data_IF_503152246172
#
_entry.id   IF_503152246172
#
_cell.length_a   1.000
_cell.length_b   1.000
_cell.length_c   1.000
_cell.angle_alpha   90.00
_cell.angle_beta   90.00
_cell.angle_gamma   90.00
#
_symmetry.space_group_name_H-M   'P 1'
#
loop_
_entity.id
_entity.type
_entity.pdbx_description
1 polymer ?
#
# COMPACT_ATOMS: atom_id res chain seq x y z
N UNK A 1 12.82 -20.10 -8.58
CA UNK A 1 11.79 -18.85 -7.96
C UNK A 1 11.92 -19.26 -6.84
N UNK A 2 12.23 -18.22 -5.95
CA UNK A 2 11.80 -18.04 -4.69
C UNK A 2 10.80 -16.97 -3.80
N UNK A 3 10.49 -17.62 -2.68
CA UNK A 3 9.17 -16.37 -2.36
C UNK A 3 9.83 -15.27 -1.50
N UNK A 4 9.60 -14.22 -1.59
CA UNK A 4 9.86 -13.41 -0.63
C UNK A 4 9.16 -13.12 0.71
N UNK A 5 10.03 -13.02 1.97
CA UNK A 5 9.30 -13.32 2.89
C UNK A 5 9.82 -12.20 3.69
N UNK A 6 10.40 -11.23 3.72
CA UNK A 6 10.44 -9.95 4.45
C UNK A 6 11.47 -9.16 3.36
N UNK A 7 11.03 -7.75 3.71
CA UNK A 7 12.36 -6.76 2.74
C UNK A 7 12.63 -6.25 4.33
N UNK A 8 14.24 -6.10 4.25
CA UNK A 8 14.87 -5.61 5.35
C UNK A 8 14.83 -4.18 5.11
N UNK A 9 15.66 -3.52 3.93
CA UNK A 9 15.95 -2.19 3.46
C UNK A 9 15.11 -2.14 2.37
N UNK A 10 16.17 -0.64 2.07
CA UNK A 10 15.86 -0.69 0.86
C UNK A 10 16.40 -1.04 -0.82
N UNK A 11 17.47 -1.70 -0.13
CA UNK A 11 18.73 -2.90 -1.35
C UNK A 11 18.47 -4.40 -0.93
N UNK A 12 17.78 -4.86 0.33
CA UNK A 12 18.05 -6.18 1.24
C UNK A 12 16.99 -6.88 1.05
N UNK A 13 16.34 -7.91 0.70
CA UNK A 13 15.62 -8.94 0.60
C UNK A 13 15.74 -9.98 1.28
N UNK A 14 14.97 -10.96 1.97
CA UNK A 14 14.81 -12.07 2.26
C UNK A 14 14.18 -13.06 1.71
N UNK A 15 14.72 -14.11 1.10
CA UNK A 15 14.13 -14.87 0.18
C UNK A 15 13.77 -16.06 0.52
N UNK A 16 12.97 -17.02 0.39
CA UNK A 16 12.71 -18.80 0.32
C UNK A 16 13.25 -19.11 -0.28
N UNK A 17 13.70 -20.18 -0.87
CA UNK A 17 13.77 -21.84 -1.74
C UNK A 17 13.91 -22.45 -1.01
N UNK A 18 12.73 -23.56 -1.38
CA UNK A 18 13.21 -25.20 -0.81
C UNK A 18 13.53 -25.50 0.80
N UNK A 19 12.80 -24.39 1.57
CA UNK A 19 12.79 -24.25 2.73
C UNK A 19 13.76 -23.53 3.52
N UNK A 20 14.78 -23.40 2.56
CA UNK A 20 16.15 -22.65 2.90
C UNK A 20 15.98 -20.91 2.87
N UNK A 21 16.32 -19.93 3.64
CA UNK A 21 16.38 -18.59 3.70
C UNK A 21 17.42 -18.20 3.46
N UNK A 22 17.76 -16.97 2.21
CA UNK A 22 18.97 -16.42 1.53
C UNK A 22 18.53 -14.87 1.51
N UNK A 23 19.69 -14.01 1.71
CA UNK A 23 19.87 -12.70 2.18
C UNK A 23 19.93 -12.62 0.05
N UNK A 24 19.64 -11.98 -0.58
CA UNK A 24 19.63 -10.86 -1.49
C UNK A 24 19.57 -9.28 -1.77
N UNK A 25 20.95 -8.62 -2.00
CA UNK A 25 21.29 -7.63 -2.30
C UNK A 25 20.89 -7.38 -3.58
N UNK A 26 20.11 -6.49 -3.84
CA UNK A 26 19.70 -5.85 -4.84
C UNK A 26 21.18 -5.06 -5.52
N UNK A 27 21.50 -5.46 -7.01
CA UNK A 27 22.81 -4.87 -7.31
C UNK A 27 22.14 -3.52 -7.96
N UNK A 28 23.01 -2.20 -8.20
CA UNK A 28 23.25 -1.81 -9.16
C UNK A 28 21.84 -0.45 -8.51
N UNK A 29 21.13 -0.96 -7.11
CA UNK A 29 20.65 -0.02 -6.13
C UNK A 29 21.19 1.03 -5.42
N UNK A 30 20.94 2.66 -5.75
CA UNK A 30 21.68 3.63 -4.88
C UNK A 30 20.70 4.05 -4.42
N UNK A 31 20.48 4.31 -3.15
CA UNK A 31 19.12 5.22 -2.14
C UNK A 31 19.94 6.06 -1.26
N UNK A 32 19.45 7.36 -1.55
CA UNK A 32 20.16 8.22 -0.05
C UNK A 32 19.04 7.42 0.88
N UNK A 33 20.03 8.59 2.09
CA UNK A 33 19.65 8.06 3.71
C UNK A 33 17.88 8.87 4.09
N UNK A 34 17.67 9.74 3.11
CA UNK A 34 17.14 10.75 3.55
C UNK A 34 15.58 9.88 2.88
N UNK A 35 15.43 9.05 2.09
CA UNK A 35 14.71 8.29 0.94
C UNK A 35 14.85 6.79 1.64
N UNK A 36 15.64 6.38 2.49
CA UNK A 36 16.04 5.05 2.63
C UNK A 36 14.13 4.32 3.04
N UNK A 37 13.64 4.95 3.76
CA UNK A 37 12.71 4.55 4.18
C UNK A 37 11.13 4.48 3.39
N UNK A 38 10.95 5.26 2.37
CA UNK A 38 9.79 5.53 1.02
C UNK A 38 10.59 4.39 0.25
N UNK A 39 11.46 3.74 0.14
CA UNK A 39 12.19 2.99 -0.95
C UNK A 39 12.25 1.61 -0.34
N UNK A 40 12.14 1.40 1.45
CA UNK A 40 11.78 0.26 1.52
C UNK A 40 10.26 -0.01 1.48
N UNK A 41 9.55 0.81 1.95
CA UNK A 41 8.01 0.62 1.87
C UNK A 41 7.50 0.19 0.60
N UNK A 42 8.20 1.29 -0.39
CA UNK A 42 7.42 0.51 -1.75
C UNK A 42 7.92 -0.66 -2.22
N UNK A 43 9.38 -1.35 -1.56
CA UNK A 43 9.96 -2.42 -2.14
C UNK A 43 8.47 -3.78 -1.07
N UNK A 44 8.23 -3.57 0.08
CA UNK A 44 7.44 -4.24 0.82
C UNK A 44 6.09 -4.28 0.27
N UNK A 45 6.02 -3.42 -0.24
CA UNK A 45 4.30 -3.52 -0.77
C UNK A 45 4.36 -4.09 -2.44
N UNK A 46 5.31 -4.11 -3.03
CA UNK A 46 5.51 -4.65 -4.51
C UNK A 46 6.22 -6.15 -4.02
N UNK A 47 6.48 -6.66 -2.88
CA UNK A 47 7.04 -8.05 -3.07
C UNK A 47 6.24 -8.68 -2.20
N UNK A 48 5.70 -8.12 -1.42
CA UNK A 48 4.84 -9.05 0.17
C UNK A 48 4.24 -10.10 -0.24
N UNK A 49 4.63 -11.74 0.05
CA UNK A 49 4.58 -12.30 -0.60
C UNK A 49 4.49 -13.05 -1.93
N UNK A 50 5.30 -11.93 -2.90
CA UNK A 50 5.88 -12.11 -4.28
C UNK A 50 6.72 -13.57 -4.27
N UNK A 51 6.47 -13.91 -5.47
CA UNK A 51 7.49 -14.81 -6.08
C UNK A 51 8.61 -14.40 -6.73
N UNK A 52 9.56 -14.63 -6.67
CA UNK A 52 11.00 -14.03 -7.87
C UNK A 52 11.56 -14.69 -8.22
N UNK A 53 12.40 -14.75 -8.88
CA UNK A 53 13.32 -14.93 -9.79
C UNK A 53 14.96 -13.85 -9.52
N UNK A 54 15.63 -14.88 -8.98
CA UNK A 54 17.15 -13.62 -8.03
C UNK A 54 18.13 -14.57 -9.50
N UNK A 55 19.08 -13.51 -9.94
CA UNK A 55 19.62 -14.04 -10.75
C UNK A 55 20.74 -12.96 -10.37
N UNK A 56 22.18 -13.15 -10.40
CA UNK A 56 23.36 -12.00 -9.52
C UNK A 56 22.93 -10.73 -8.84
N UNK A 57 21.88 -11.22 -8.11
CA UNK A 57 21.70 -10.14 -7.04
C UNK A 57 20.49 -8.98 -8.45
N UNK A 58 20.17 -9.24 -9.25
CA UNK A 58 18.79 -8.72 -10.18
C UNK A 58 17.31 -9.40 -9.59
N UNK A 59 16.44 -9.17 -9.23
CA UNK A 59 15.66 -9.48 -8.91
C UNK A 59 13.77 -9.22 -10.24
N UNK A 60 13.94 -10.25 -10.35
CA UNK A 60 12.49 -10.06 -11.27
C UNK A 60 11.60 -10.94 -10.27
N UNK A 61 10.15 -10.13 -10.38
CA UNK A 61 8.84 -10.68 -9.94
C UNK A 61 7.93 -11.44 -11.29
N UNK A 62 7.18 -12.37 -10.36
CA UNK A 62 6.12 -13.70 -10.88
C UNK A 62 5.05 -12.74 -10.55
N UNK A 63 4.05 -13.28 -11.60
CA UNK A 63 3.99 -13.80 -12.78
C UNK A 63 4.46 -12.60 -13.84
N UNK A 64 4.53 -11.22 -13.59
CA UNK A 64 5.03 -9.84 -14.68
C UNK A 64 5.97 -10.03 -15.42
N UNK A 65 7.17 -10.65 -14.50
CA UNK A 65 8.39 -10.41 -14.98
C UNK A 65 9.20 -9.06 -15.16
N UNK A 66 8.44 -7.99 -14.24
CA UNK A 66 8.77 -6.81 -13.26
C UNK A 66 10.15 -6.92 -12.65
N UNK A 67 11.07 -5.90 -13.73
CA UNK A 67 12.55 -5.54 -13.21
C UNK A 67 12.69 -4.98 -11.87
N UNK A 68 12.60 -5.39 -10.71
CA UNK A 68 12.40 -4.56 -9.85
C UNK A 68 13.96 -3.63 -9.33
N UNK A 69 14.89 -4.12 -9.29
CA UNK A 69 15.95 -3.00 -9.64
C UNK A 69 15.87 -2.07 -10.62
N UNK A 70 15.32 -2.23 -11.37
CA UNK A 70 14.91 -1.35 -12.59
C UNK A 70 13.90 0.15 -12.46
N UNK A 71 13.14 -0.51 -11.44
CA UNK A 71 12.02 -0.19 -10.92
C UNK A 71 12.50 1.26 -9.25
N UNK A 72 13.44 0.07 -8.75
CA UNK A 72 14.05 0.90 -8.06
C UNK A 72 15.25 2.22 -8.29
N UNK A 73 16.16 1.85 -9.02
CA UNK A 73 17.45 2.36 -10.16
C UNK A 73 16.26 4.09 -10.59
N UNK A 74 15.15 3.81 -11.16
CA UNK A 74 14.26 5.16 -11.67
C UNK A 74 13.22 5.46 -10.62
N UNK A 75 13.98 5.58 -9.37
CA UNK A 75 13.31 5.91 -8.31
C UNK A 75 11.82 5.93 -8.53
N UNK A 76 11.05 4.70 -8.63
CA UNK A 76 9.56 4.82 -8.37
C UNK A 76 8.61 5.25 -7.53
N UNK A 77 9.28 4.77 -6.27
CA UNK A 77 8.55 5.59 -5.50
C UNK A 77 8.41 6.56 -5.17
N UNK A 78 9.37 7.56 -6.01
CA UNK A 78 9.16 9.19 -5.89
C UNK A 78 7.84 9.56 -6.59
N UNK A 79 7.67 8.98 -7.43
CA UNK A 79 6.55 9.17 -8.41
C UNK A 79 5.03 8.17 -7.79
N UNK A 80 5.41 7.49 -7.14
CA UNK A 80 3.70 6.90 -6.31
C UNK A 80 2.95 7.54 -5.88
N UNK A 81 1.96 7.75 -6.10
CA UNK A 81 1.34 8.94 -6.02
C UNK A 81 0.79 8.61 -3.61
N UNK A 82 1.09 9.67 -3.55
CA UNK A 82 1.09 10.05 -1.89
C UNK A 82 2.07 9.39 -1.12
N UNK A 83 3.27 8.70 -1.32
CA UNK A 83 4.15 9.26 -0.26
C UNK A 83 4.85 9.89 0.54
N UNK A 84 4.58 11.21 1.32
CA UNK A 84 4.57 11.73 1.68
C UNK A 84 5.22 10.94 3.18
N UNK A 85 6.78 10.80 3.87
CA UNK A 85 6.98 10.70 4.94
C UNK A 85 7.04 11.43 6.00
N UNK A 86 6.07 11.25 6.85
CA UNK A 86 5.94 12.29 8.09
C UNK A 86 6.47 12.00 9.15
N UNK A 87 7.64 11.33 9.38
CA UNK A 87 8.33 10.96 10.67
C UNK A 87 7.53 9.58 11.48
N UNK A 88 8.91 9.19 12.05
CA UNK A 88 8.07 8.15 12.85
C UNK A 88 7.33 8.45 13.81
N UNK A 89 5.80 8.03 14.26
CA UNK A 89 5.10 8.86 14.93
C UNK A 89 5.10 7.86 16.28
N UNK A 90 5.66 7.64 17.37
CA UNK A 90 5.68 7.08 18.46
C UNK A 90 4.50 7.40 19.71
N UNK A 91 3.39 6.68 19.66
CA UNK A 91 2.57 7.24 20.59
C UNK A 91 2.84 6.14 21.89
N UNK A 92 3.28 6.58 22.88
CA UNK A 92 3.91 6.61 24.24
C UNK A 92 2.17 6.02 24.54
N UNK A 93 2.40 5.32 25.77
CA UNK A 93 1.34 4.45 26.19
C UNK A 93 0.20 4.78 26.42
N UNK A 94 -1.02 3.93 25.87
CA UNK A 94 -2.28 4.74 25.89
C UNK A 94 -2.97 4.44 26.90
N UNK A 95 -3.27 4.96 27.88
CA UNK A 95 -4.04 5.10 29.04
C UNK A 95 -5.51 4.76 28.46
N UNK A 96 -6.21 3.63 28.47
CA UNK A 96 -7.77 3.51 27.33
C UNK A 96 -8.41 4.39 28.40
N UNK A 97 -8.90 5.51 28.11
CA UNK A 97 -10.26 6.20 28.53
C UNK A 97 -11.46 5.42 28.07
N UNK A 98 -12.01 5.35 28.94
CA UNK A 98 -13.24 4.59 29.68
C UNK A 98 -14.52 5.09 28.55
N UNK A 99 -15.35 3.73 27.75
CA UNK A 99 -16.34 4.01 27.16
C UNK A 99 -17.67 4.73 27.52
N UNK A 100 -17.89 6.44 26.84
CA UNK A 100 -18.73 7.08 26.75
C UNK A 100 -20.24 6.40 26.03
N UNK A 101 -21.06 5.64 26.67
CA UNK A 101 -22.62 5.71 26.55
C UNK A 101 -23.02 6.35 24.70
N UNK A 102 -23.83 5.77 24.34
CA UNK A 102 -24.55 6.58 23.20
C UNK A 102 -25.45 7.28 23.11
N UNK A 103 -25.90 8.53 22.62
CA UNK A 103 -26.93 9.07 22.70
C UNK A 103 -28.00 9.19 21.71
N UNK A 104 -29.61 8.88 22.56
CA UNK A 104 -30.49 8.86 21.67
C UNK A 104 -30.62 9.33 20.63
N UNK A 105 -31.09 8.37 19.85
CA UNK A 105 -31.28 9.28 18.18
C UNK A 105 -32.70 9.99 17.87
N UNK A 106 -32.80 11.23 17.60
CA UNK A 106 -34.17 11.49 17.30
C UNK A 106 -34.57 11.56 16.02
N UNK A 107 -36.04 11.01 15.68
CA UNK A 107 -36.79 10.56 14.79
C UNK A 107 -36.93 11.47 13.51
N UNK A 108 -36.66 11.31 12.19
CA UNK A 108 -36.77 12.05 10.99
C UNK A 108 -38.34 12.37 10.66
N UNK A 109 -38.64 13.11 10.42
CA UNK A 109 -39.94 13.79 9.94
C UNK A 109 -39.93 13.58 8.12
N UNK A 110 -40.49 13.00 8.12
CA UNK A 110 -41.19 12.38 5.99
C UNK A 110 -41.95 13.88 5.84
N UNK A 111 -40.98 14.34 4.78
CA UNK A 111 -41.50 15.23 3.90
C UNK A 111 -43.08 14.83 2.89
N UNK A 112 -44.06 15.17 3.12
CA UNK A 112 -45.43 14.68 2.88
C UNK A 112 -45.72 15.18 0.87
N UNK A 113 -45.67 14.26 0.10
CA UNK A 113 -46.11 13.89 -1.45
C UNK A 113 -46.83 15.19 -2.14
N UNK A 114 -46.42 16.13 -2.49
CA UNK A 114 -47.53 16.65 -3.53
C UNK A 114 -48.54 15.77 -4.30
N UNK A 115 -49.48 15.94 -4.80
CA UNK A 115 -50.98 14.68 -5.20
C UNK A 115 -50.60 15.69 -7.36
N UNK A 116 -50.34 14.71 -8.04
CA UNK A 116 -50.64 14.77 -9.31
C UNK A 116 -51.82 15.29 -9.71
N UNK A 117 -52.04 16.31 -10.03
CA UNK A 117 -52.91 17.34 -10.49
C UNK A 117 -52.96 16.61 -12.94
N UNK A 118 -53.66 15.47 -12.71
CA UNK A 118 -54.12 15.55 -14.24
C UNK A 118 -54.92 16.61 -14.87
N UNK A 119 -54.08 17.36 -16.25
CA UNK A 119 -54.59 18.33 -17.13
C UNK A 119 -54.45 17.54 -18.27
N UNK A 120 -55.62 16.83 -18.99
CA UNK A 120 -56.14 16.59 -20.11
C UNK A 120 -55.79 17.44 -21.25
N UNK A 121 -55.82 17.65 -22.51
CA UNK A 121 -56.62 18.20 -24.11
C UNK A 121 -55.27 19.77 -24.10
N UNK A 122 -55.75 19.58 -25.49
CA UNK A 122 -55.65 18.91 -26.76
C UNK A 122 -55.15 19.47 -28.06
N UNK A 123 -54.72 19.11 -28.88
CA UNK A 123 -54.72 19.88 -30.42
C UNK A 123 -54.07 21.03 -30.76
N UNK A 124 -52.74 20.92 -31.52
CA UNK A 124 -53.27 20.51 -33.29
C UNK A 124 -51.82 20.28 -33.44
#
# INVERSE_FOLDING_TARGET
MSRVVSVQDSRTILVEFAGRRSVVVLTGVAVVAADEASAADFLRRMLAGAWVLVEDGEVYRSPDALYINGEMIRHAWRTAPNMRYLGQFDPGPRTSAATAAPRKAKPVSTPARPRSRSARRARR
#
